data_IF_026865034728
#
_entry.id   IF_026865034728
#
_cell.length_a   1.000
_cell.length_b   1.000
_cell.length_c   1.000
_cell.angle_alpha   90.00
_cell.angle_beta   90.00
_cell.angle_gamma   90.00
#
_symmetry.space_group_name_H-M   'P 1'
#
loop_
_entity.id
_entity.type
_entity.pdbx_description
1 polymer ?
#
# COMPACT_ATOMS: atom_id res chain seq x y z
N UNK A 1 -11.38 -14.49 38.37
CA UNK A 1 -11.66 -15.23 36.87
C UNK A 1 -10.62 -15.02 36.05
N UNK A 2 -9.91 -15.95 35.46
CA UNK A 2 -9.24 -15.91 34.24
C UNK A 2 -9.49 -16.05 33.09
N UNK A 3 -10.39 -14.96 32.31
CA UNK A 3 -10.30 -15.23 30.90
C UNK A 3 -8.84 -16.00 30.02
N UNK A 4 -9.01 -17.50 29.98
CA UNK A 4 -8.48 -17.78 29.04
C UNK A 4 -8.68 -17.53 27.78
N UNK A 5 -7.43 -16.30 27.41
CA UNK A 5 -7.55 -16.35 25.97
C UNK A 5 -7.48 -17.41 24.78
N UNK A 6 -8.22 -18.21 24.56
CA UNK A 6 -8.70 -19.53 23.50
C UNK A 6 -7.40 -18.70 22.60
N UNK A 7 -6.47 -20.02 23.21
CA UNK A 7 -5.23 -20.11 22.00
C UNK A 7 -5.71 -19.86 20.56
N UNK A 8 -5.79 -19.10 19.59
CA UNK A 8 -6.05 -19.03 18.18
C UNK A 8 -5.09 -19.65 17.42
N UNK A 9 -5.84 -20.91 17.60
CA UNK A 9 -5.17 -22.23 16.84
C UNK A 9 -5.11 -21.86 15.13
N UNK A 10 -5.61 -20.76 14.58
CA UNK A 10 -5.71 -21.21 13.20
C UNK A 10 -4.70 -19.50 12.79
N UNK A 11 -3.88 -20.05 11.53
CA UNK A 11 -3.26 -18.62 10.97
C UNK A 11 -4.02 -17.83 10.43
N UNK A 12 -5.38 -17.44 10.30
CA UNK A 12 -6.16 -16.27 9.87
C UNK A 12 -7.38 -16.08 11.26
N UNK A 13 -7.42 -14.90 11.48
CA UNK A 13 -8.68 -14.52 12.76
C UNK A 13 -9.87 -14.85 11.68
N UNK A 14 -10.67 -15.66 11.32
CA UNK A 14 -11.93 -15.84 10.41
C UNK A 14 -12.97 -14.95 11.01
N UNK A 15 -13.00 -14.67 12.27
CA UNK A 15 -14.45 -13.69 13.14
C UNK A 15 -14.09 -12.03 12.80
N UNK A 16 -12.68 -11.86 12.09
CA UNK A 16 -12.15 -10.63 12.12
C UNK A 16 -13.20 -10.16 10.70
N UNK A 17 -13.44 -9.47 10.07
CA UNK A 17 -13.88 -9.10 8.60
C UNK A 17 -12.96 -8.99 8.10
N UNK A 18 -12.39 -8.83 6.71
CA UNK A 18 -11.39 -8.81 5.64
C UNK A 18 -11.41 -7.37 6.15
N UNK A 19 -12.20 -6.20 5.59
CA UNK A 19 -12.28 -4.69 5.33
C UNK A 19 -13.11 -4.75 6.41
N UNK A 20 -13.46 -3.65 7.05
CA UNK A 20 -14.37 -2.87 7.49
C UNK A 20 -14.43 -1.53 8.02
N UNK A 21 -15.13 -0.56 7.82
CA UNK A 21 -15.15 0.92 8.23
C UNK A 21 -14.35 1.35 9.12
N UNK A 22 -13.08 1.92 9.40
CA UNK A 22 -12.40 2.49 10.54
C UNK A 22 -13.92 2.95 11.92
N UNK A 23 -13.15 2.87 13.33
CA UNK A 23 -14.21 2.96 13.92
C UNK A 23 -13.97 4.92 14.46
N UNK A 24 -15.14 5.37 14.99
CA UNK A 24 -14.57 6.47 14.74
C UNK A 24 -13.67 7.32 15.46
N UNK A 25 -12.70 8.63 14.95
CA UNK A 25 -11.91 9.38 15.54
C UNK A 25 -11.69 9.28 16.85
N UNK A 26 -12.67 9.28 17.23
CA UNK A 26 -12.65 9.89 19.33
C UNK A 26 -12.91 8.62 19.77
N UNK A 27 -12.94 7.47 19.46
CA UNK A 27 -12.77 6.22 20.15
C UNK A 27 -11.21 5.63 20.41
N UNK A 28 -10.11 6.27 19.91
CA UNK A 28 -8.84 5.81 19.79
C UNK A 28 -7.88 6.97 20.62
N UNK A 29 -7.31 6.81 21.46
CA UNK A 29 -6.35 7.43 22.36
C UNK A 29 -5.49 8.14 21.38
N UNK A 30 -4.96 9.25 21.71
CA UNK A 30 -3.84 10.28 20.83
C UNK A 30 -2.68 9.79 20.63
N UNK A 31 -2.52 9.02 19.41
CA UNK A 31 -1.64 7.92 18.78
C UNK A 31 -0.58 9.84 18.16
N UNK A 32 0.44 9.59 18.20
CA UNK A 32 1.06 11.05 17.85
C UNK A 32 1.54 11.11 16.17
N UNK A 33 0.56 11.83 15.31
CA UNK A 33 0.77 11.74 13.94
C UNK A 33 -0.56 11.12 13.16
N UNK A 34 -1.48 10.84 13.72
CA UNK A 34 -2.87 10.50 13.56
C UNK A 34 -3.07 12.13 12.84
N UNK A 35 -4.12 11.57 11.62
CA UNK A 35 -4.56 13.01 10.76
C UNK A 35 -6.03 12.25 10.87
N UNK A 36 -6.90 13.57 11.69
CA UNK A 36 -8.34 13.10 12.20
C UNK A 36 -8.82 14.41 10.86
N UNK A 37 -9.72 13.53 10.16
CA UNK A 37 -10.70 14.46 8.83
C UNK A 37 -12.15 14.51 9.74
N UNK A 38 -12.29 15.50 10.15
CA UNK A 38 -13.30 15.59 10.65
C UNK A 38 -14.39 16.76 9.96
N UNK A 39 -15.45 16.39 9.08
CA UNK A 39 -16.58 17.01 8.13
C UNK A 39 -18.03 16.93 8.86
N UNK A 40 -18.31 18.27 9.29
CA UNK A 40 -19.46 18.37 9.99
C UNK A 40 -20.11 19.30 9.22
N UNK A 41 -21.20 19.60 8.75
CA UNK A 41 -22.53 20.22 8.49
C UNK A 41 -23.18 20.35 9.58
N UNK A 42 -23.45 21.36 10.39
CA UNK A 42 -24.55 21.63 11.25
C UNK A 42 -24.59 20.28 12.43
N UNK A 43 -25.42 20.12 12.43
CA UNK A 43 -25.48 18.69 13.65
C UNK A 43 -25.25 17.49 12.98
N UNK A 44 -25.33 17.11 11.65
CA UNK A 44 -24.89 16.12 11.03
C UNK A 44 -23.09 16.31 10.63
N UNK A 45 -22.53 14.75 10.97
CA UNK A 45 -21.52 14.47 11.17
C UNK A 45 -21.38 13.53 9.82
N UNK A 46 -21.21 14.40 8.73
CA UNK A 46 -20.99 13.76 7.00
C UNK A 46 -19.92 12.82 7.08
N UNK A 47 -18.95 13.41 7.53
CA UNK A 47 -17.34 12.34 7.34
C UNK A 47 -16.65 12.77 8.40
N UNK A 48 -16.39 11.22 9.20
CA UNK A 48 -15.22 11.37 10.67
C UNK A 48 -14.38 10.50 10.30
N UNK A 49 -13.30 10.41 9.82
CA UNK A 49 -12.27 9.23 9.77
C UNK A 49 -11.09 9.92 10.45
N UNK A 50 -10.25 8.77 10.58
CA UNK A 50 -8.97 8.95 10.95
C UNK A 50 -7.88 8.44 10.08
N UNK A 51 -6.78 8.81 9.56
CA UNK A 51 -5.35 8.20 9.16
C UNK A 51 -4.26 7.77 9.64
N UNK A 52 -3.79 6.71 10.39
CA UNK A 52 -2.38 6.43 10.91
C UNK A 52 -1.40 7.01 9.90
N UNK A 53 -0.37 6.71 10.13
CA UNK A 53 0.92 7.11 9.53
C UNK A 53 1.13 6.02 8.50
N UNK A 54 0.45 4.43 8.20
CA UNK A 54 0.59 3.82 7.19
C UNK A 54 -0.37 3.80 6.37
N UNK A 55 -1.86 4.42 6.31
CA UNK A 55 -2.74 4.69 5.82
C UNK A 55 -2.10 5.62 4.82
N UNK A 56 -1.35 6.95 5.52
CA UNK A 56 -1.01 8.03 4.82
C UNK A 56 0.24 7.62 4.08
N UNK A 57 0.93 6.63 4.01
CA UNK A 57 1.78 5.86 3.16
C UNK A 57 1.12 5.24 1.77
N UNK A 58 0.09 4.60 2.13
CA UNK A 58 -0.81 4.16 1.30
C UNK A 58 -1.72 5.03 0.22
N UNK A 59 -1.72 6.13 1.28
CA UNK A 59 -2.67 7.48 0.39
C UNK A 59 -1.78 8.24 -0.32
N UNK A 60 -0.25 7.83 0.02
CA UNK A 60 0.58 8.70 -0.95
C UNK A 60 1.15 7.81 -1.73
N UNK A 61 1.26 6.42 -1.76
CA UNK A 61 1.78 6.06 -2.78
C UNK A 61 0.28 5.40 -3.90
N UNK A 62 -0.87 5.43 -3.39
CA UNK A 62 -2.33 5.62 -4.16
C UNK A 62 -2.23 6.83 -5.32
N UNK A 63 -1.91 7.44 -4.49
CA UNK A 63 -1.39 8.95 -5.59
C UNK A 63 -0.73 9.04 -6.23
N UNK A 64 0.91 8.84 -6.18
CA UNK A 64 1.79 8.57 -6.74
C UNK A 64 1.74 7.90 -8.04
N UNK A 65 1.21 6.52 -7.77
CA UNK A 65 0.92 5.28 -8.79
C UNK A 65 -0.06 6.18 -10.55
N UNK A 66 -1.30 6.53 -9.46
CA UNK A 66 -2.57 6.99 -10.44
C UNK A 66 -1.59 7.92 -11.02
N UNK A 67 -0.96 8.92 -10.54
CA UNK A 67 -0.19 9.86 -11.57
C UNK A 67 0.94 9.40 -12.73
N UNK A 68 1.95 8.84 -11.96
CA UNK A 68 2.64 7.89 -13.14
C UNK A 68 1.98 6.87 -14.24
N UNK A 69 0.83 6.24 -13.91
CA UNK A 69 0.19 5.27 -15.02
C UNK A 69 -0.61 6.26 -15.94
N UNK A 70 -1.45 7.40 -15.09
CA UNK A 70 -2.02 8.13 -16.80
C UNK A 70 -1.30 8.88 -16.90
N UNK A 71 0.11 9.56 -16.51
CA UNK A 71 0.62 9.78 -17.69
C UNK A 71 1.39 9.45 -17.92
N UNK A 72 2.21 7.77 -18.10
CA UNK A 72 2.41 7.38 -19.13
C UNK A 72 1.30 7.03 -20.16
N UNK A 73 0.31 6.83 -19.86
CA UNK A 73 -1.11 6.34 -20.49
C UNK A 73 -1.52 7.24 -21.58
N UNK A 74 -1.52 8.76 -21.20
CA UNK A 74 -1.81 9.62 -21.71
C UNK A 74 -1.10 11.00 -22.25
N UNK A 75 -0.16 11.50 -21.29
CA UNK A 75 0.80 12.63 -21.74
C UNK A 75 1.83 12.24 -22.73
N UNK A 76 1.95 13.43 -23.98
CA UNK A 76 2.80 12.93 -25.22
C UNK A 76 3.77 13.50 -25.06
N UNK A 77 4.53 13.14 -23.66
CA UNK A 77 5.69 13.49 -23.18
C UNK A 77 6.75 12.38 -23.01
N UNK A 78 8.09 12.62 -24.61
CA UNK A 78 9.47 11.37 -24.20
C UNK A 78 9.14 10.41 -22.84
N UNK A 79 9.80 8.88 -23.09
CA UNK A 79 9.75 8.17 -21.47
C UNK A 79 10.93 8.83 -21.07
N UNK A 80 11.92 9.22 -21.48
CA UNK A 80 13.28 10.05 -21.03
C UNK A 80 13.10 10.79 -19.93
N UNK A 81 12.02 12.11 -20.01
CA UNK A 81 11.94 12.99 -19.83
C UNK A 81 10.47 12.57 -18.15
N UNK A 82 9.68 11.97 -18.77
CA UNK A 82 8.63 11.15 -17.67
C UNK A 82 9.36 10.17 -16.67
N UNK A 83 10.17 9.66 -17.09
CA UNK A 83 11.53 8.78 -16.20
C UNK A 83 11.97 9.84 -15.14
N UNK A 84 12.89 10.77 -15.38
CA UNK A 84 13.24 11.60 -14.71
C UNK A 84 12.17 11.67 -13.63
N UNK A 85 10.98 12.31 -14.18
CA UNK A 85 10.32 13.24 -12.78
C UNK A 85 9.34 11.84 -12.13
N UNK A 86 9.32 10.46 -12.53
CA UNK A 86 8.93 9.45 -12.03
C UNK A 86 9.91 8.56 -11.08
N UNK A 87 11.10 8.57 -11.23
CA UNK A 87 11.98 8.89 -10.55
C UNK A 87 12.32 9.70 -9.20
N UNK A 88 12.05 10.98 -9.17
CA UNK A 88 11.93 11.91 -8.31
C UNK A 88 10.51 11.80 -7.55
N UNK A 89 9.90 11.04 -7.83
CA UNK A 89 8.52 10.95 -7.17
C UNK A 89 8.36 9.39 -6.21
N UNK A 90 9.16 8.98 -6.81
CA UNK A 90 9.28 7.48 -6.21
C UNK A 90 10.02 7.63 -5.08
N UNK A 91 11.42 8.47 -5.54
CA UNK A 91 12.12 8.93 -4.56
C UNK A 91 12.08 9.71 -2.82
N UNK A 92 10.96 10.55 -3.41
CA UNK A 92 9.96 11.24 -2.92
C UNK A 92 8.89 10.37 -1.85
N UNK A 93 8.44 9.64 -2.39
CA UNK A 93 7.30 8.55 -1.93
C UNK A 93 8.13 7.32 -0.85
N UNK A 94 9.14 7.13 -1.89
CA UNK A 94 10.06 6.30 -0.24
C UNK A 94 10.47 7.00 0.92
N UNK A 95 11.15 8.15 0.12
CA UNK A 95 11.60 9.05 1.72
C UNK A 95 10.79 9.12 2.92
N UNK A 96 9.28 9.71 1.98
CA UNK A 96 7.86 10.00 2.89
C UNK A 96 7.47 8.75 3.48
N UNK A 97 7.52 7.71 2.97
CA UNK A 97 6.64 6.10 3.55
C UNK A 97 7.71 5.70 4.49
N UNK A 98 9.33 6.40 4.58
CA UNK A 98 10.49 5.91 5.50
C UNK A 98 10.33 6.87 6.54
N UNK A 99 9.84 7.81 6.44
CA UNK A 99 9.68 8.89 7.63
C UNK A 99 8.11 8.20 8.75
N UNK A 100 7.11 8.47 7.59
CA UNK A 100 5.88 7.86 7.95
C UNK A 100 5.92 6.97 9.14
N UNK A 101 6.58 5.52 8.50
CA UNK A 101 6.91 3.97 8.92
C UNK A 101 7.98 4.22 10.08
N UNK A 102 8.95 5.00 10.43
CA UNK A 102 9.91 5.23 11.55
C UNK A 102 9.39 4.12 12.73
N UNK A 103 8.80 4.73 13.38
CA UNK A 103 7.94 4.27 14.55
C UNK A 103 7.69 2.88 14.73
N UNK A 104 7.39 2.52 13.24
CA UNK A 104 6.68 1.06 12.97
C UNK A 104 7.62 0.17 12.66
N UNK A 105 9.21 0.54 12.08
CA UNK A 105 10.30 0.17 11.43
C UNK A 105 10.90 -0.43 12.84
N UNK A 106 10.38 0.09 13.89
CA UNK A 106 11.03 -0.62 15.36
C UNK A 106 10.76 -2.05 15.71
N UNK A 107 9.48 -2.04 15.25
CA UNK A 107 8.51 -3.37 16.03
C UNK A 107 8.44 -4.58 14.46
N UNK A 108 8.47 -5.55 14.86
CA UNK A 108 8.43 -6.71 13.97
C UNK A 108 6.91 -7.32 14.00
N UNK A 109 6.21 -8.08 12.79
CA UNK A 109 7.07 -7.96 11.35
C UNK A 109 7.59 -6.65 10.54
N UNK A 110 6.39 -5.58 10.98
CA UNK A 110 6.53 -4.59 10.46
C UNK A 110 7.71 -4.03 9.42
N UNK A 111 8.86 -4.05 10.30
CA UNK A 111 10.15 -3.48 9.81
C UNK A 111 10.50 -4.65 8.70
N UNK A 112 10.42 -5.94 8.83
CA UNK A 112 10.62 -6.18 7.69
C UNK A 112 10.03 -6.04 6.16
N UNK A 113 8.33 -5.77 6.73
CA UNK A 113 7.37 -5.55 5.31
C UNK A 113 8.19 -4.27 4.77
N UNK A 114 8.40 -2.88 5.43
CA UNK A 114 9.10 -1.82 5.20
C UNK A 114 10.14 -1.90 4.50
N UNK A 115 11.06 -2.64 4.58
CA UNK A 115 11.99 -2.92 4.65
C UNK A 115 12.05 -3.36 2.85
N UNK A 116 11.00 -4.49 2.74
CA UNK A 116 10.84 -5.56 1.58
C UNK A 116 10.08 -4.64 0.64
N UNK A 117 9.16 -3.53 1.02
CA UNK A 117 8.71 -2.29 0.00
C UNK A 117 9.57 -1.86 -0.62
N UNK A 118 10.59 -1.07 0.75
CA UNK A 118 11.70 -0.30 0.21
C UNK A 118 12.79 -0.64 -1.18
N UNK A 119 12.67 -2.05 -0.89
CA UNK A 119 13.37 -2.84 -1.85
C UNK A 119 12.88 -2.85 -3.48
N UNK A 120 11.71 -3.25 -3.26
CA UNK A 120 10.92 -3.54 -4.47
C UNK A 120 10.50 -2.46 -5.51
N UNK A 121 10.23 -1.12 -4.30
CA UNK A 121 10.15 0.49 -4.96
C UNK A 121 11.18 0.75 -5.73
N UNK A 122 12.71 0.21 -4.93
CA UNK A 122 14.03 0.95 -5.58
C UNK A 122 14.37 -0.07 -6.61
N UNK A 123 13.90 -1.43 -6.40
CA UNK A 123 14.41 -2.40 -7.87
C UNK A 123 13.42 -1.98 -9.14
N UNK A 124 11.97 -1.65 -8.73
CA UNK A 124 11.47 -1.88 -9.93
C UNK A 124 11.62 -0.11 -10.44
N UNK A 125 12.24 0.75 -9.68
CA UNK A 125 12.64 1.91 -10.17
C UNK A 125 13.93 1.78 -10.89
N UNK A 126 15.04 0.97 -10.28
CA UNK A 126 16.32 0.83 -11.07
C UNK A 126 16.08 -0.19 -12.62
N UNK A 127 14.94 -1.06 -12.54
CA UNK A 127 14.85 -1.66 -13.85
C UNK A 127 14.02 -0.45 -14.98
N UNK A 128 12.88 0.12 -14.27
CA UNK A 128 12.16 1.06 -15.19
C UNK A 128 13.04 2.11 -15.58
N UNK A 129 14.10 2.71 -15.24
CA UNK A 129 15.25 3.24 -15.78
C UNK A 129 15.89 2.86 -16.63
N UNK A 130 16.95 1.70 -16.21
CA UNK A 130 17.46 0.99 -17.00
C UNK A 130 17.07 0.48 -18.16
N UNK A 131 15.67 0.48 -18.29
CA UNK A 131 14.86 -0.17 -19.74
C UNK A 131 14.78 0.59 -20.66
N UNK A 132 14.53 2.33 -20.06
CA UNK A 132 14.23 3.80 -20.54
C UNK A 132 15.54 4.25 -21.28
N UNK A 133 16.40 3.94 -20.58
CA UNK A 133 17.79 5.03 -20.43
C UNK A 133 18.73 4.13 -21.43
N UNK A 134 19.09 3.03 -21.60
CA UNK A 134 20.09 1.54 -21.97
C UNK A 134 18.67 0.96 -23.07
N UNK A 135 17.35 1.62 -23.35
CA UNK A 135 16.74 0.84 -24.15
C UNK A 135 16.02 -0.67 -24.32
N UNK A 136 16.19 -1.11 -23.08
CA UNK A 136 16.05 -2.45 -22.71
C UNK A 136 14.55 -2.91 -23.18
N UNK A 137 14.48 -3.25 -24.36
CA UNK A 137 13.23 -3.34 -24.92
C UNK A 137 12.36 -4.10 -24.47
N UNK A 138 12.55 -5.61 -23.95
CA UNK A 138 12.10 -6.63 -23.07
C UNK A 138 11.45 -5.90 -21.95
N UNK A 139 11.90 -5.43 -21.41
CA UNK A 139 11.38 -4.53 -19.69
C UNK A 139 10.70 -3.59 -20.06
N UNK A 140 10.80 -2.69 -21.21
CA UNK A 140 10.16 -1.33 -21.65
C UNK A 140 9.06 -1.83 -22.29
N UNK A 141 8.52 -2.76 -22.78
CA UNK A 141 7.42 -3.47 -23.55
C UNK A 141 6.44 -4.11 -22.17
N UNK A 142 7.33 -4.16 -21.05
CA UNK A 142 6.11 -4.67 -20.20
C UNK A 142 6.71 -4.35 -18.95
N UNK A 143 6.71 -2.63 -18.63
CA UNK A 143 6.77 -2.19 -17.51
C UNK A 143 5.38 -2.24 -16.97
N UNK A 144 4.16 -2.33 -17.48
CA UNK A 144 2.82 -2.58 -16.34
C UNK A 144 2.96 -4.14 -15.92
N UNK A 145 3.31 -4.99 -16.19
CA UNK A 145 3.66 -6.59 -15.82
C UNK A 145 4.68 -6.38 -14.68
N UNK A 146 5.56 -5.66 -14.96
CA UNK A 146 6.51 -5.56 -13.53
C UNK A 146 6.18 -5.20 -12.35
N UNK A 147 5.46 -3.84 -12.68
CA UNK A 147 5.00 -3.56 -11.65
C UNK A 147 3.74 -3.78 -10.88
N UNK A 148 2.82 -4.09 -11.72
CA UNK A 148 1.78 -5.14 -11.17
C UNK A 148 2.72 -6.52 -9.94
N UNK A 149 3.53 -7.25 -10.85
CA UNK A 149 4.36 -8.28 -10.22
C UNK A 149 4.79 -8.08 -8.84
N UNK A 150 5.69 -6.84 -8.54
CA UNK A 150 6.58 -6.19 -7.58
C UNK A 150 5.37 -5.92 -6.69
N UNK A 151 4.01 -5.48 -7.03
CA UNK A 151 3.43 -5.20 -6.36
C UNK A 151 2.37 -6.38 -5.47
N UNK A 152 1.97 -7.24 -6.10
CA UNK A 152 1.59 -8.49 -6.07
C UNK A 152 2.13 -9.38 -5.02
N UNK A 153 3.77 -9.64 -4.94
CA UNK A 153 4.68 -9.96 -4.72
C UNK A 153 4.60 -9.07 -2.96
N UNK A 154 4.79 -7.97 -3.02
CA UNK A 154 4.66 -6.91 -1.75
C UNK A 154 3.43 -7.09 -0.77
N UNK A 155 2.63 -7.17 -1.55
CA UNK A 155 0.85 -7.34 -0.94
C UNK A 155 1.03 -8.98 -0.51
N UNK A 156 1.78 -10.63 -1.12
CA UNK A 156 1.76 -11.47 -1.11
C UNK A 156 2.16 -11.42 0.42
N UNK A 157 3.62 -10.73 0.58
CA UNK A 157 4.55 -11.26 1.54
C UNK A 157 4.18 -10.39 2.79
N UNK A 158 3.63 -8.88 2.98
CA UNK A 158 2.54 -8.31 3.58
C UNK A 158 1.57 -9.27 4.01
N UNK A 159 0.78 -9.33 3.47
CA UNK A 159 -0.51 -10.55 3.43
C UNK A 159 0.22 -11.93 4.49
N UNK A 160 1.31 -12.65 3.75
CA UNK A 160 1.71 -13.55 4.99
C UNK A 160 2.29 -13.11 6.38
N UNK A 161 2.80 -11.88 6.40
CA UNK A 161 3.89 -11.65 7.48
C UNK A 161 2.72 -10.85 8.45
N UNK A 162 1.88 -10.22 7.90
CA UNK A 162 0.80 -9.37 8.82
C UNK A 162 -0.51 -10.64 9.13
N UNK A 163 -0.52 -11.76 9.13
CA UNK A 163 -1.46 -12.80 8.84
C UNK A 163 -2.53 -12.29 8.74
N UNK A 164 -2.54 -11.74 7.50
CA UNK A 164 -4.31 -10.46 6.85
C UNK A 164 -4.28 -11.46 5.34
N UNK A 165 -5.92 -11.99 5.19
CA UNK A 165 -6.69 -11.92 4.43
C UNK A 165 -6.86 -10.60 2.95
N UNK A 166 -7.22 -9.73 3.76
CA UNK A 166 -7.41 -8.68 2.92
C UNK A 166 -6.24 -8.32 1.87
N UNK A 167 -4.89 -8.09 2.61
CA UNK A 167 -3.65 -8.46 1.41
C UNK A 167 -3.35 -9.59 0.58
N UNK A 168 -3.52 -10.42 1.07
CA UNK A 168 -3.84 -11.33 0.05
C UNK A 168 -5.03 -11.36 -1.08
N UNK A 169 -6.14 -10.78 -0.48
CA UNK A 169 -7.35 -10.64 -1.88
C UNK A 169 -6.60 -9.21 -2.55
N UNK A 170 -5.96 -8.51 -2.21
CA UNK A 170 -5.35 -7.59 -2.67
C UNK A 170 -4.02 -8.09 -3.92
N UNK A 171 -3.24 -9.16 -2.99
CA UNK A 171 -2.88 -9.51 -3.95
C UNK A 171 -2.99 -10.52 -5.45
N UNK A 172 -4.53 -11.52 -5.05
CA UNK A 172 -4.77 -11.85 -6.24
C UNK A 172 -5.86 -10.47 -7.59
N UNK A 173 -6.10 -9.80 -6.52
CA UNK A 173 -6.14 -8.48 -7.81
C UNK A 173 -5.33 -8.13 -8.52
N UNK A 174 -4.23 -7.95 -8.09
CA UNK A 174 -3.10 -8.27 -9.15
C UNK A 174 -2.53 -9.06 -9.86
N UNK A 175 -2.66 -10.28 -9.61
CA UNK A 175 -2.54 -11.53 -10.01
C UNK A 175 -3.41 -11.61 -11.48
N UNK A 176 -4.64 -11.20 -11.15
CA UNK A 176 -5.87 -10.96 -11.76
C UNK A 176 -5.61 -9.58 -12.79
N UNK A 177 -5.37 -8.99 -12.72
CA UNK A 177 -4.98 -7.85 -13.37
C UNK A 177 -3.57 -8.23 -14.43
N UNK A 178 -2.84 -8.98 -13.61
CA UNK A 178 -1.64 -9.80 -14.70
C UNK A 178 -2.03 -10.67 -16.06
N UNK A 179 -3.31 -11.21 -15.03
CA UNK A 179 -3.95 -12.29 -16.69
C UNK A 179 -4.98 -11.35 -17.58
N UNK A 180 -4.97 -10.46 -17.12
CA UNK A 180 -5.99 -8.81 -18.12
C UNK A 180 -5.09 -7.98 -18.66
N UNK A 181 -4.13 -8.20 -18.43
CA UNK A 181 -3.00 -7.62 -19.14
C UNK A 181 -2.98 -7.48 -20.71
N UNK A 182 -2.87 -8.51 -21.19
CA UNK A 182 -2.72 -9.07 -23.03
C UNK A 182 -4.14 -8.68 -23.35
N UNK A 183 -5.61 -8.25 -22.72
CA UNK A 183 -6.56 -8.15 -23.34
C UNK A 183 -6.68 -6.60 -23.43
N UNK A 184 -6.25 -5.94 -22.51
CA UNK A 184 -6.42 -4.40 -22.85
C UNK A 184 -5.59 -3.71 -23.74
N UNK A 185 -4.37 -4.83 -24.35
CA UNK A 185 -3.80 -3.76 -25.44
C UNK A 185 -3.30 -2.43 -25.22
N UNK A 186 -3.33 -1.13 -25.45
CA UNK A 186 -2.91 0.37 -25.24
C UNK A 186 -3.13 0.57 -24.29
N UNK A 187 -4.18 0.11 -23.23
CA UNK A 187 -4.77 0.04 -22.21
C UNK A 187 -4.27 0.27 -21.08
N UNK A 188 -3.26 -0.65 -21.16
CA UNK A 188 -2.18 -1.65 -19.89
C UNK A 188 -1.66 -0.48 -18.76
N UNK A 189 -0.86 0.75 -19.65
CA UNK A 189 -0.80 1.64 -18.00
C UNK A 189 -2.32 2.03 -17.39
N UNK A 190 -2.74 1.94 -17.55
CA UNK A 190 -4.83 2.89 -17.04
C UNK A 190 -4.86 1.73 -16.50
N UNK A 191 -5.04 0.28 -16.30
CA UNK A 191 -5.24 -0.90 -16.20
C UNK A 191 -4.04 -0.89 -14.83
N UNK A 192 -3.20 -0.58 -14.68
CA UNK A 192 -2.26 -0.81 -13.78
C UNK A 192 -2.38 0.27 -12.87
N UNK A 193 -2.53 1.35 -13.58
CA UNK A 193 -2.09 2.53 -12.48
C UNK A 193 -3.63 2.61 -11.21
N UNK A 194 -4.97 2.17 -11.93
CA UNK A 194 -6.23 1.86 -11.64
C UNK A 194 -6.06 1.05 -10.35
N UNK A 195 -5.47 -0.67 -10.86
CA UNK A 195 -5.20 -1.98 -10.21
C UNK A 195 -4.50 -0.94 -8.91
N UNK A 196 -3.19 -0.62 -9.06
CA UNK A 196 -2.22 -0.30 -7.93
C UNK A 196 -2.80 0.75 -7.01
N UNK A 197 -3.13 1.87 -7.82
CA UNK A 197 -3.93 2.71 -6.83
C UNK A 197 -4.55 3.09 -5.57
N UNK A 198 -5.86 2.76 -6.41
CA UNK A 198 -6.72 2.27 -6.16
C UNK A 198 -7.02 1.03 -4.74
N UNK A 199 -6.01 0.15 -4.90
CA UNK A 199 -6.15 -1.02 -4.41
C UNK A 199 -5.11 -0.61 -2.87
N UNK A 200 -4.53 0.83 -3.41
CA UNK A 200 -3.34 1.22 -2.26
C UNK A 200 -4.23 2.34 -1.09
N UNK A 201 -5.20 3.00 -1.72
CA UNK A 201 -6.41 4.19 -1.94
C UNK A 201 -7.18 3.28 -0.79
N UNK A 202 -7.99 1.81 -1.58
CA UNK A 202 -8.92 1.00 -0.36
C UNK A 202 -8.11 0.87 0.99
N UNK A 203 -6.89 0.12 0.86
CA UNK A 203 -5.97 -0.08 2.23
C UNK A 203 -5.82 0.90 2.88
N UNK A 204 -6.15 1.98 2.60
CA UNK A 204 -5.76 3.21 3.34
C UNK A 204 -7.09 3.82 4.15
N UNK A 205 -8.45 3.61 3.32
CA UNK A 205 -9.63 4.49 3.92
C UNK A 205 -10.29 2.80 4.56
N UNK A 206 -10.42 1.63 4.47
CA UNK A 206 -10.60 1.03 4.82
C UNK A 206 -9.59 0.18 6.29
N UNK A 207 -10.14 -0.45 7.11
CA UNK A 207 -9.31 -0.98 8.39
C UNK A 207 -9.19 -3.29 7.82
N UNK A 208 -8.53 -2.83 7.19
CA UNK A 208 -8.17 -4.12 7.29
C UNK A 208 -7.69 -6.00 8.37
N UNK A 209 -8.02 -6.57 7.67
CA UNK A 209 -7.35 -7.59 9.06
C UNK A 209 -5.93 -8.07 9.86
N UNK A 210 -5.75 -7.64 10.54
CA UNK A 210 -4.95 -8.04 11.41
C UNK A 210 -4.66 -9.52 12.61
N UNK A 211 -4.25 -10.60 12.08
CA UNK A 211 -4.61 -11.66 13.44
C UNK A 211 -3.94 -11.42 14.80
N UNK A 212 -4.01 -10.17 15.23
CA UNK A 212 -3.28 -9.48 16.57
C UNK A 212 -2.15 -9.55 16.36
N UNK A 213 -1.38 -9.28 15.10
CA UNK A 213 0.15 -8.86 15.00
C UNK A 213 0.13 -7.33 15.64
N UNK A 214 -0.73 -6.66 14.90
CA UNK A 214 -1.06 -5.08 15.45
C UNK A 214 -1.09 -4.97 17.03
N UNK A 215 -2.09 -5.76 17.51
CA UNK A 215 -2.39 -5.58 18.75
C UNK A 215 -1.73 -6.38 19.89
N UNK A 216 -0.88 -7.14 19.85
CA UNK A 216 0.14 -7.59 21.25
C UNK A 216 1.00 -7.00 21.37
N UNK A 217 1.26 -5.83 21.14
CA UNK A 217 2.44 -4.56 21.76
C UNK A 217 1.36 -3.97 22.91
N UNK A 218 2.04 -4.01 24.06
CA UNK A 218 1.52 -3.20 25.25
C UNK A 218 1.96 -1.76 24.54
N UNK A 219 1.29 -0.61 23.94
CA UNK A 219 1.31 0.64 24.59
C UNK A 219 1.77 1.30 26.05
N UNK A 220 3.48 0.63 26.52
CA UNK A 220 3.54 1.08 27.84
C UNK A 220 4.29 -0.15 28.86
N UNK A 221 5.82 -0.11 28.25
CA UNK A 221 6.35 0.15 29.62
C UNK A 221 7.75 0.43 29.07
N UNK A 222 7.99 1.44 29.79
CA UNK A 222 9.55 2.36 29.71
C UNK A 222 10.32 1.92 30.43
N UNK A 223 11.63 1.67 29.97
CA UNK A 223 12.86 1.77 30.56
C UNK A 223 12.98 3.68 31.49
#
# INVERSE_FOLDING_TARGET
>A
MFRAFPFQTDFFNHEIPLLKRKQSAFAIEDLPGLWRLHWQLGQITIFSTFYTRIDQACLLWGIISIIIFLTAQFAPIDWATQAFFWSGLTLLGTGAMIKLSEKWATIEPLNHIISAWIFLMLAGLVLTDLSIFWGWAPILTQLPLLWLALNAFGYLYTGVKMRSRAFLLICFVHLLAIATLSYVGVWQFLETGIVIGLSAVLLAELQWDSSGVCANHPLGEKP
#
